data_IF_795286450916
#
_entry.id   IF_795286450916
#
_cell.length_a   1.000
_cell.length_b   1.000
_cell.length_c   1.000
_cell.angle_alpha   90.00
_cell.angle_beta   90.00
_cell.angle_gamma   90.00
#
_symmetry.space_group_name_H-M   'P 1'
#
loop_
_entity.id
_entity.type
_entity.pdbx_description
1 polymer ?
#
# COMPACT_ATOMS: atom_id res chain seq x y z
N UNK A 1 -15.59 -10.81 -10.09
CA UNK A 1 -15.64 -10.88 -7.92
C UNK A 1 -15.15 -9.77 -7.61
N UNK A 2 -15.87 -9.11 -6.44
CA UNK A 2 -14.98 -7.82 -5.71
C UNK A 2 -13.76 -8.58 -4.90
N UNK A 3 -13.79 -9.26 -4.62
CA UNK A 3 -12.81 -9.47 -4.12
C UNK A 3 -11.32 -10.19 -4.66
N UNK A 4 -11.35 -10.40 -5.33
CA UNK A 4 -10.52 -10.73 -6.91
C UNK A 4 -9.55 -9.52 -7.06
N UNK A 5 -10.53 -8.57 -7.28
CA UNK A 5 -10.54 -7.28 -7.64
C UNK A 5 -9.31 -6.57 -6.57
N UNK A 6 -9.72 -6.78 -5.46
CA UNK A 6 -9.35 -6.24 -4.10
C UNK A 6 -7.95 -6.63 -4.25
N UNK A 7 -7.86 -8.29 -4.21
CA UNK A 7 -6.14 -9.05 -4.09
C UNK A 7 -5.86 -8.17 -5.11
N UNK A 8 -6.23 -8.12 -6.93
CA UNK A 8 -5.71 -7.42 -7.50
C UNK A 8 -5.06 -5.49 -7.41
N UNK A 9 -5.60 -5.29 -6.65
CA UNK A 9 -5.32 -3.71 -6.31
C UNK A 9 -4.23 -4.00 -4.84
N UNK A 10 -4.40 -4.86 -4.04
CA UNK A 10 -3.54 -5.65 -3.40
C UNK A 10 -1.63 -5.53 -4.01
N UNK A 11 -1.95 -6.64 -5.06
CA UNK A 11 -0.30 -6.54 -5.90
C UNK A 11 -0.01 -5.64 -6.29
N UNK A 12 -0.93 -4.49 -6.96
CA UNK A 12 -0.20 -3.52 -7.61
C UNK A 12 0.26 -2.43 -6.69
N UNK A 13 -0.30 -2.39 -5.08
CA UNK A 13 0.55 -1.53 -4.38
C UNK A 13 1.67 -1.87 -3.80
N UNK A 14 1.72 -3.70 -3.69
CA UNK A 14 2.90 -4.09 -3.50
C UNK A 14 3.85 -4.13 -4.35
N UNK A 15 3.58 -3.97 -5.45
CA UNK A 15 4.73 -4.31 -7.07
C UNK A 15 5.06 -2.62 -7.01
N UNK A 16 4.34 -1.72 -6.81
CA UNK A 16 4.80 -0.52 -6.61
C UNK A 16 5.51 0.00 -5.53
N UNK A 17 5.59 -0.38 -4.31
CA UNK A 17 6.06 -0.53 -3.17
C UNK A 17 7.80 -0.96 -3.40
N UNK A 18 7.26 -2.64 -3.53
CA UNK A 18 8.93 -2.89 -3.87
C UNK A 18 9.63 -2.55 -5.22
N UNK A 19 8.81 -1.95 -6.43
CA UNK A 19 9.64 -1.36 -7.47
C UNK A 19 10.36 -0.02 -6.62
N UNK A 20 9.55 0.61 -5.59
CA UNK A 20 10.26 2.14 -5.31
C UNK A 20 11.58 1.62 -4.63
N UNK A 21 11.83 0.71 -3.14
CA UNK A 21 13.13 0.50 -2.76
C UNK A 21 13.48 0.24 -3.89
N UNK A 22 13.27 -0.89 -4.26
CA UNK A 22 14.54 -1.55 -5.54
C UNK A 22 15.30 0.16 -6.47
N UNK A 23 14.37 0.61 -6.60
CA UNK A 23 14.80 1.76 -7.83
C UNK A 23 16.21 2.99 -6.53
N UNK A 24 15.38 3.22 -5.08
CA UNK A 24 15.78 3.90 -4.13
C UNK A 24 17.34 2.95 -3.89
N UNK A 25 17.51 1.89 -4.11
CA UNK A 25 18.65 1.19 -3.46
C UNK A 25 20.10 1.70 -4.73
N UNK A 26 19.67 1.54 -6.12
CA UNK A 26 20.41 2.18 -6.91
C UNK A 26 20.65 4.05 -6.53
N UNK A 27 20.23 4.87 -6.28
CA UNK A 27 20.61 5.62 -5.92
C UNK A 27 21.83 6.48 -5.09
N UNK A 28 22.49 6.84 -5.16
CA UNK A 28 23.98 7.07 -4.52
C UNK A 28 23.22 7.78 -3.02
N UNK A 29 22.21 9.34 -3.13
CA UNK A 29 22.60 9.75 -1.88
C UNK A 29 21.42 9.28 -1.35
N UNK A 30 21.03 7.56 -1.24
CA UNK A 30 19.93 7.37 -0.37
C UNK A 30 19.99 5.67 -0.29
N UNK A 31 20.69 5.28 -1.21
CA UNK A 31 20.96 3.48 -0.77
C UNK A 31 21.44 3.14 0.84
N UNK A 32 22.91 4.24 0.91
CA UNK A 32 23.31 4.14 2.03
C UNK A 32 22.43 4.11 3.62
N UNK A 33 21.21 4.58 3.91
CA UNK A 33 20.69 5.07 4.28
C UNK A 33 18.78 4.42 4.21
N UNK A 34 18.71 2.90 5.16
CA UNK A 34 17.01 2.76 5.35
C UNK A 34 16.23 3.55 5.66
N UNK A 35 16.41 4.50 6.61
CA UNK A 35 15.61 5.36 6.85
C UNK A 35 15.31 6.35 6.08
N UNK A 36 16.37 6.92 5.47
CA UNK A 36 14.98 7.74 3.80
C UNK A 36 14.80 6.97 2.89
N UNK A 37 14.81 5.82 2.56
CA UNK A 37 14.41 5.01 1.59
C UNK A 37 13.00 5.11 2.17
N UNK A 38 12.56 4.30 3.41
CA UNK A 38 11.61 4.13 4.47
C UNK A 38 10.66 5.04 3.95
N UNK A 39 11.26 5.97 4.34
CA UNK A 39 10.27 7.67 4.66
C UNK A 39 9.40 8.06 3.31
N UNK A 40 10.61 7.90 1.79
CA UNK A 40 9.79 7.97 1.33
C UNK A 40 8.83 7.33 0.60
N UNK A 41 9.31 6.48 0.72
CA UNK A 41 8.26 4.94 0.02
C UNK A 41 6.70 5.56 1.29
N UNK A 42 7.32 5.88 2.50
CA UNK A 42 6.04 6.13 3.30
C UNK A 42 5.23 7.18 2.68
N UNK A 43 5.75 8.31 2.07
CA UNK A 43 5.22 9.01 1.70
C UNK A 43 4.21 8.95 0.00
N UNK A 44 5.19 7.44 -0.63
CA UNK A 44 4.58 7.54 -1.63
C UNK A 44 3.00 6.83 -2.04
N UNK A 45 3.39 5.60 -0.71
CA UNK A 45 2.79 4.53 -0.22
C UNK A 45 1.65 5.17 -0.76
N UNK A 46 0.67 6.23 -0.07
CA UNK A 46 -0.33 6.94 -0.17
C UNK A 46 -1.16 7.60 -1.48
N UNK A 47 -0.27 7.82 -2.63
CA UNK A 47 -0.41 8.40 -3.65
C UNK A 47 -0.85 6.77 -4.10
N UNK A 48 -0.05 5.47 -4.02
CA UNK A 48 -0.31 4.14 -4.41
C UNK A 48 -1.32 3.66 -4.31
N UNK A 49 -1.57 3.81 -3.00
CA UNK A 49 -2.77 3.30 -1.99
C UNK A 49 -4.15 3.99 -2.84
N UNK A 50 -4.33 5.08 -3.03
CA UNK A 50 -5.40 6.41 -3.79
C UNK A 50 -5.66 5.55 -5.10
N UNK A 51 -4.50 5.52 -5.64
CA UNK A 51 -4.61 5.10 -7.36
C UNK A 51 -4.84 3.81 -7.21
N UNK A 52 -4.57 2.71 -6.38
CA UNK A 52 -4.94 1.41 -6.29
C UNK A 52 -6.84 1.54 -5.80
N UNK A 53 -6.72 1.79 -4.96
CA UNK A 53 -8.51 2.14 -4.81
C UNK A 53 -9.09 2.54 -5.77
N UNK A 54 -8.45 3.47 -6.58
CA UNK A 54 -9.43 4.26 -7.42
C UNK A 54 -9.60 3.36 -8.41
N UNK A 55 -9.05 2.02 -8.49
CA UNK A 55 -8.91 1.50 -9.59
C UNK A 55 -10.09 0.32 -9.52
N UNK A 56 -9.63 -0.03 -8.13
CA UNK A 56 -11.12 -0.89 -8.05
C UNK A 56 -12.20 -0.35 -7.89
N UNK A 57 -12.67 0.98 -7.54
CA UNK A 57 -14.00 1.44 -7.36
C UNK A 57 -14.64 1.43 -8.84
N UNK A 58 -14.09 2.13 -9.44
CA UNK A 58 -14.45 2.25 -11.29
C UNK A 58 -15.32 0.84 -11.53
N UNK A 59 -15.38 0.18 -11.07
CA UNK A 59 -16.82 -0.68 -11.52
C UNK A 59 -17.66 -0.62 -10.38
N UNK A 60 -18.30 0.30 -9.45
CA UNK A 60 -19.20 0.51 -8.75
C UNK A 60 -19.52 -0.54 -7.70
N UNK A 61 -18.35 -1.49 -7.23
CA UNK A 61 -18.34 -1.77 -6.28
C UNK A 61 -18.56 -1.41 -4.49
N UNK A 62 -19.45 -1.83 -3.93
CA UNK A 62 -20.23 -1.24 -2.49
C UNK A 62 -18.87 -1.89 -1.69
N UNK A 63 -17.77 -2.29 -1.75
CA UNK A 63 -17.22 -2.39 -0.19
C UNK A 63 -16.52 -1.13 0.50
N UNK A 64 -16.29 -1.47 2.06
CA UNK A 64 -16.10 0.26 2.52
C UNK A 64 -14.13 -0.20 2.26
N UNK A 65 -14.06 1.61 2.58
CA UNK A 65 -12.69 1.97 2.23
C UNK A 65 -11.50 1.19 2.90
N UNK A 66 -12.29 0.68 4.39
CA UNK A 66 -11.27 -0.02 5.36
C UNK A 66 -10.95 -1.45 5.20
N UNK A 67 -12.22 -1.98 4.75
CA UNK A 67 -12.07 -3.08 4.30
C UNK A 67 -11.00 -3.63 2.74
N UNK A 68 -11.00 -2.74 2.03
CA UNK A 68 -10.64 -2.58 0.98
C UNK A 68 -9.06 -2.48 1.64
N UNK A 69 -8.33 -1.39 2.17
CA UNK A 69 -7.46 -1.16 2.55
C UNK A 69 -6.71 -2.17 3.60
N UNK A 70 -7.58 -2.82 4.28
CA UNK A 70 -6.76 -4.24 5.06
C UNK A 70 -6.75 -5.24 3.70
N UNK A 71 -7.77 -5.55 3.04
CA UNK A 71 -7.62 -6.61 1.82
C UNK A 71 -6.34 -6.69 1.07
N UNK A 72 -5.69 -5.25 0.97
CA UNK A 72 -4.52 -5.26 0.00
C UNK A 72 -3.42 -4.88 0.73
N UNK A 73 -3.85 -4.48 2.25
CA UNK A 73 -2.22 -4.47 3.06
C UNK A 73 -1.99 -6.02 3.51
N UNK A 74 -2.75 -6.78 3.35
CA UNK A 74 -2.73 -8.02 3.63
C UNK A 74 -2.28 -9.16 2.14
N UNK A 75 -2.55 -8.69 1.37
CA UNK A 75 -1.76 -9.44 -0.40
C UNK A 75 -0.74 -8.65 -0.13
N UNK A 76 -0.40 -7.64 0.17
CA UNK A 76 1.14 -6.94 0.02
C UNK A 76 2.04 -8.10 1.32
N UNK A 77 2.02 -8.03 2.29
CA UNK A 77 2.33 -9.09 3.56
C UNK A 77 2.32 -10.39 3.29
N UNK A 78 1.12 -11.10 2.24
CA UNK A 78 1.21 -12.30 2.15
C UNK A 78 2.20 -12.39 0.97
N UNK A 79 2.49 -11.43 -0.36
CA UNK A 79 3.45 -11.49 -1.15
C UNK A 79 4.79 -11.29 -0.46
N UNK A 80 4.97 -10.58 0.16
CA UNK A 80 6.04 -10.45 1.16
C UNK A 80 7.17 -11.36 1.91
N UNK A 81 5.91 -12.05 1.87
CA UNK A 81 6.35 -13.61 2.62
C UNK A 81 7.14 -14.43 1.43
N UNK A 82 5.97 -14.17 0.21
CA UNK A 82 6.23 -15.03 -0.40
C UNK A 82 7.65 -14.73 -1.64
N UNK A 83 7.97 -13.43 -1.60
CA UNK A 83 8.69 -13.21 -2.71
C UNK A 83 9.59 -11.76 -1.61
N UNK A 84 9.62 -11.11 -1.17
CA UNK A 84 10.43 -10.16 -0.65
C UNK A 84 10.98 -10.76 -0.19
N UNK A 85 10.43 -11.57 1.10
CA UNK A 85 11.92 -11.75 2.18
C UNK A 85 12.39 -13.21 1.58
N UNK A 86 12.26 -14.47 0.42
CA UNK A 86 13.27 -14.84 0.08
C UNK A 86 13.98 -14.40 -0.92
N UNK A 87 13.42 -13.20 -1.85
CA UNK A 87 14.39 -12.87 -2.94
C UNK A 87 15.23 -11.82 -2.42
N UNK A 88 15.00 -10.94 -1.19
CA UNK A 88 15.37 -9.81 -1.31
C UNK A 88 16.42 -9.52 -0.34
N UNK A 89 15.40 -10.43 1.37
CA UNK A 89 15.93 -9.93 2.72
C UNK A 89 17.10 -11.01 2.98
N UNK A 90 16.54 -12.00 2.57
CA UNK A 90 18.00 -13.02 2.50
C UNK A 90 19.09 -13.12 2.18
N UNK A 91 19.09 -12.79 1.34
CA UNK A 91 20.27 -12.53 0.48
C UNK A 91 21.12 -11.30 0.96
N UNK A 92 20.78 -10.31 1.62
CA UNK A 92 20.34 -9.45 2.14
C UNK A 92 21.30 -9.61 3.89
N UNK A 93 21.14 -10.65 4.59
CA UNK A 93 21.55 -11.54 5.21
C UNK A 93 20.39 -11.38 6.62
N UNK A 94 19.29 -11.03 6.65
CA UNK A 94 18.17 -10.69 7.06
C UNK A 94 17.44 -12.29 7.15
N UNK A 95 16.26 -12.06 8.35
CA UNK A 95 15.53 -13.29 8.41
C UNK A 95 14.29 -13.14 8.47
N UNK A 96 13.33 -13.93 8.22
CA UNK A 96 11.53 -13.49 8.12
C UNK A 96 11.62 -12.90 9.70
N UNK A 97 11.89 -13.64 10.82
CA UNK A 97 12.06 -12.59 12.22
C UNK A 97 12.23 -11.42 12.26
N UNK A 98 13.22 -10.68 11.67
CA UNK A 98 13.99 -9.47 11.55
C UNK A 98 13.07 -8.63 10.65
N UNK A 99 12.46 -9.07 9.41
CA UNK A 99 11.40 -8.26 8.73
C UNK A 99 10.11 -8.01 9.44
N UNK A 100 9.62 -9.25 10.15
CA UNK A 100 7.85 -9.30 10.81
C UNK A 100 8.13 -8.24 11.98
N UNK A 101 9.40 -8.20 12.60
CA UNK A 101 9.61 -7.25 14.02
C UNK A 101 10.46 -5.88 13.31
N UNK A 102 10.27 -5.51 11.90
CA UNK A 102 10.76 -4.38 11.69
C UNK A 102 9.29 -3.48 11.92
N UNK A 103 9.48 -2.37 12.54
CA UNK A 103 8.53 -1.14 12.22
C UNK A 103 7.78 -0.44 10.98
N UNK A 104 9.13 -0.43 10.28
CA UNK A 104 8.85 0.21 9.03
C UNK A 104 7.29 -0.68 8.21
N UNK A 105 6.99 -1.81 8.71
CA UNK A 105 6.42 -3.01 7.51
C UNK A 105 5.10 -2.69 8.24
N UNK A 106 5.22 -2.10 9.38
CA UNK A 106 3.77 -2.32 10.25
C UNK A 106 3.29 -0.91 9.62
N UNK A 107 4.16 0.37 9.99
CA UNK A 107 3.96 1.33 9.47
C UNK A 107 3.07 1.68 8.12
N UNK A 108 4.22 1.05 6.87
CA UNK A 108 3.56 0.91 5.48
C UNK A 108 2.69 0.38 5.66
N UNK A 109 2.37 -0.51 6.11
CA UNK A 109 0.56 -1.57 5.96
C UNK A 109 -0.72 -0.59 6.96
N UNK A 110 -0.07 0.20 7.89
CA UNK A 110 -1.12 0.94 8.46
C UNK A 110 -1.22 2.27 7.82
N UNK A 111 -0.29 2.91 6.99
CA UNK A 111 -0.41 3.90 6.06
C UNK A 111 -1.48 3.66 4.72
N UNK A 112 -0.72 2.56 4.56
CA UNK A 112 -1.76 1.72 3.12
C UNK A 112 -3.19 1.58 3.45
N UNK A 113 -3.63 1.11 4.99
CA UNK A 113 -4.99 0.80 5.16
C UNK A 113 -5.42 2.17 5.21
N UNK A 114 -5.37 3.25 5.74
CA UNK A 114 -5.90 4.56 6.32
C UNK A 114 -5.53 5.40 5.81
N UNK A 115 -4.79 5.37 4.45
CA UNK A 115 -5.06 6.18 3.27
C UNK A 115 -6.45 5.59 2.15
N UNK A 116 -6.57 4.42 2.17
CA UNK A 116 -7.56 3.67 1.48
C UNK A 116 -9.02 4.56 2.09
N UNK A 117 -9.13 4.84 4.01
CA UNK A 117 -9.93 4.46 4.43
C UNK A 117 -10.17 6.48 4.28
N UNK A 118 -9.26 6.83 4.96
CA UNK A 118 -9.36 8.16 4.43
C UNK A 118 -9.64 8.97 3.21
N UNK A 119 -9.49 8.86 2.40
CA UNK A 119 -9.40 9.15 0.60
C UNK A 119 -11.13 8.16 0.17
N UNK A 120 -11.52 7.28 0.69
CA UNK A 120 -13.30 6.61 0.66
C UNK A 120 -14.17 7.86 1.48
N UNK A 121 -13.64 8.13 2.71
CA UNK A 121 -14.33 8.92 3.89
C UNK A 121 -14.45 10.14 3.01
N UNK A 122 -13.44 10.94 2.20
CA UNK A 122 -13.47 12.43 1.77
C UNK A 122 -14.40 11.77 0.86
N UNK A 123 -14.42 11.25 -0.28
CA UNK A 123 -14.73 10.55 -1.39
C UNK A 123 -16.13 11.15 -1.02
N UNK A 124 -16.88 10.25 -0.05
CA UNK A 124 -18.37 10.18 0.47
C UNK A 124 -18.94 11.41 0.35
N UNK A 125 -17.89 12.26 1.55
CA UNK A 125 -18.27 13.31 1.82
C UNK A 125 -18.94 14.58 0.49
N UNK A 126 -17.65 14.60 0.01
CA UNK A 126 -18.14 15.57 -1.47
C UNK A 126 -19.20 14.89 -2.32
N UNK A 127 -19.61 13.98 -2.67
CA UNK A 127 -20.67 13.30 -3.64
C UNK A 127 -21.62 13.85 -2.25
N UNK A 128 -21.97 14.05 -0.95
CA UNK A 128 -23.08 14.17 -0.33
C UNK A 128 -23.41 15.54 0.15
N UNK A 129 -22.00 16.15 -0.32
CA UNK A 129 -22.23 18.44 -0.36
C UNK A 129 -22.67 18.49 -2.01
N UNK A 130 -22.45 17.49 -2.97
CA UNK A 130 -22.76 17.84 -4.36
C UNK A 130 -24.18 17.37 -4.26
N UNK A 131 -24.76 16.70 -3.91
CA UNK A 131 -26.43 16.45 -3.44
C UNK A 131 -27.44 17.77 -3.28
N UNK A 132 -26.31 18.08 -1.63
CA UNK A 132 -27.19 18.92 -0.96
C UNK A 132 -27.30 20.69 -1.75
N UNK A 133 -26.38 20.98 -2.55
CA UNK A 133 -26.34 22.02 -3.43
C UNK A 133 -26.98 21.83 -5.03
N UNK A 134 -27.20 20.86 -5.41
CA UNK A 134 -28.42 20.22 -5.94
C UNK A 134 -29.93 20.21 -6.19
N UNK A 135 -30.80 20.85 -4.77
CA UNK A 135 -31.72 21.05 -4.22
C UNK A 135 -31.70 22.44 -3.01
#
# INVERSE_FOLDING_TARGET
MKYIRAIFSGILVWIAVSLSFYILEQILFVKDSFFWQSFMVTIWIVFFAIGSAKFYYSKNYNMSGLQLGIIMSLTALFLDVLITVPFVEIPNGRSYESFFTSPVLWILAFVNAFSVFLWKKGARSKNQSAYKNCF
#
